data_IF_068179168857
#
_entry.id   IF_068179168857
#
_cell.length_a   1.000
_cell.length_b   1.000
_cell.length_c   1.000
_cell.angle_alpha   90.00
_cell.angle_beta   90.00
_cell.angle_gamma   90.00
#
_symmetry.space_group_name_H-M   'P 1'
#
loop_
_entity.id
_entity.type
_entity.pdbx_description
1 polymer ?
#
# COMPACT_ATOMS: atom_id res chain seq x y z
N UNK A 1 7.36 -24.13 -34.17
CA UNK A 1 8.15 -22.99 -33.50
C UNK A 1 7.35 -21.89 -32.89
N UNK A 2 7.30 -22.23 -31.53
CA UNK A 2 5.96 -20.97 -30.55
C UNK A 2 7.19 -19.65 -30.64
N UNK A 3 7.09 -19.09 -30.97
CA UNK A 3 7.74 -17.44 -31.05
C UNK A 3 7.87 -17.33 -29.05
N UNK A 4 9.03 -17.44 -28.78
CA UNK A 4 9.34 -16.97 -27.63
C UNK A 4 8.84 -15.82 -27.12
N UNK A 5 8.85 -14.90 -27.74
CA UNK A 5 8.72 -13.21 -27.61
C UNK A 5 6.54 -13.18 -27.48
N UNK A 6 6.10 -14.34 -28.29
CA UNK A 6 4.60 -13.81 -28.40
C UNK A 6 3.67 -14.45 -27.22
N UNK A 7 3.13 -13.29 -26.37
CA UNK A 7 2.10 -13.82 -25.73
C UNK A 7 1.01 -13.06 -25.29
N UNK A 8 -0.14 -13.94 -25.22
CA UNK A 8 -1.96 -13.55 -24.91
C UNK A 8 -2.34 -12.29 -24.00
N UNK A 9 -1.08 -12.28 -22.69
CA UNK A 9 -1.40 -11.37 -22.40
C UNK A 9 0.41 -10.31 -21.39
N UNK A 10 0.21 -9.88 -21.02
CA UNK A 10 1.30 -8.82 -20.14
C UNK A 10 1.10 -8.38 -19.19
N UNK A 11 1.74 -8.62 -18.23
CA UNK A 11 1.47 -7.95 -16.78
C UNK A 11 2.71 -7.33 -16.09
N UNK A 12 2.33 -5.77 -15.90
CA UNK A 12 2.97 -4.74 -15.76
C UNK A 12 3.13 -4.57 -14.02
N UNK A 13 3.79 -5.21 -13.79
CA UNK A 13 3.88 -4.86 -11.95
C UNK A 13 3.87 -6.15 -11.79
N UNK A 14 4.89 -6.89 -10.45
CA UNK A 14 4.94 -7.62 -9.67
C UNK A 14 4.43 -7.98 -8.32
N UNK A 15 3.67 -6.77 -8.24
CA UNK A 15 3.02 -6.61 -6.82
C UNK A 15 2.05 -7.55 -6.86
N UNK A 16 1.13 -7.77 -5.51
CA UNK A 16 0.04 -8.40 -5.22
C UNK A 16 -0.86 -8.91 -6.37
N UNK A 17 -1.31 -8.03 -6.64
CA UNK A 17 -2.25 -7.83 -7.95
C UNK A 17 -1.76 -8.22 -8.84
N UNK A 18 -0.44 -8.00 -9.22
CA UNK A 18 -0.13 -8.76 -10.67
C UNK A 18 0.67 -9.73 -10.90
N UNK A 19 0.58 -10.47 -9.84
CA UNK A 19 0.93 -11.77 -9.24
C UNK A 19 -0.10 -12.67 -8.82
N UNK A 20 -1.56 -12.48 -8.80
CA UNK A 20 -2.79 -12.66 -8.60
C UNK A 20 -3.39 -12.90 -10.06
N UNK A 21 -3.03 -11.65 -10.45
CA UNK A 21 -3.80 -11.81 -12.36
C UNK A 21 -2.84 -12.70 -13.16
N UNK A 22 -2.03 -12.77 -13.17
CA UNK A 22 -1.04 -13.52 -13.92
C UNK A 22 -0.92 -15.22 -13.15
N UNK A 23 -1.36 -15.54 -12.18
CA UNK A 23 -1.51 -16.84 -11.47
C UNK A 23 -3.39 -17.19 -12.21
N UNK A 24 -3.94 -16.30 -12.28
CA UNK A 24 -5.42 -16.82 -12.36
C UNK A 24 -5.51 -17.12 -13.98
N UNK A 25 -4.77 -16.05 -14.46
CA UNK A 25 -4.78 -15.79 -16.33
C UNK A 25 -4.31 -17.27 -16.59
N UNK A 26 -3.26 -18.02 -16.05
CA UNK A 26 -2.62 -19.08 -16.23
C UNK A 26 -3.40 -20.31 -15.84
N UNK A 27 -4.13 -20.38 -14.60
CA UNK A 27 -5.27 -21.21 -14.44
C UNK A 27 -5.93 -20.90 -15.45
N UNK A 28 -6.45 -20.01 -16.18
CA UNK A 28 -7.59 -20.21 -17.39
C UNK A 28 -7.01 -20.35 -18.58
N UNK A 29 -5.53 -21.44 -18.83
CA UNK A 29 -4.84 -21.56 -19.63
C UNK A 29 -4.07 -20.32 -20.93
N UNK A 30 -4.08 -18.98 -20.14
CA UNK A 30 -4.01 -17.91 -20.93
C UNK A 30 -2.45 -17.61 -20.97
N UNK A 31 -1.40 -17.53 -22.02
CA UNK A 31 -0.20 -17.72 -21.91
C UNK A 31 0.54 -15.93 -21.54
N UNK A 32 0.66 -15.89 -20.32
CA UNK A 32 0.80 -14.54 -19.75
C UNK A 32 2.44 -14.08 -19.06
N UNK A 33 3.19 -13.12 -19.66
CA UNK A 33 4.31 -12.59 -19.06
C UNK A 33 3.98 -11.60 -17.79
N UNK A 34 4.88 -11.47 -17.00
CA UNK A 34 4.92 -10.70 -15.90
C UNK A 34 6.39 -9.75 -15.65
N UNK A 35 6.05 -8.75 -16.07
CA UNK A 35 7.39 -7.20 -16.38
C UNK A 35 7.16 -6.72 -14.55
N UNK A 36 8.67 -6.73 -13.71
CA UNK A 36 8.66 -6.07 -13.09
C UNK A 36 10.19 -5.37 -12.71
N UNK A 37 10.06 -3.85 -12.36
CA UNK A 37 11.33 -2.75 -12.22
C UNK A 37 12.34 -3.19 -11.68
N UNK A 38 11.36 -3.51 -9.83
CA UNK A 38 12.32 -4.30 -9.00
C UNK A 38 12.61 -5.57 -9.47
N UNK A 39 14.15 -5.69 -8.52
CA UNK A 39 14.83 -7.07 -8.94
C UNK A 39 13.76 -8.46 -8.48
N UNK A 40 13.14 -8.11 -7.45
CA UNK A 40 12.26 -8.82 -7.01
C UNK A 40 10.63 -8.62 -6.81
N UNK A 41 9.88 -9.72 -7.03
CA UNK A 41 8.28 -9.99 -6.70
C UNK A 41 8.03 -9.34 -5.35
N UNK A 42 6.39 -8.71 -5.35
CA UNK A 42 5.62 -8.61 -3.92
C UNK A 42 5.37 -7.31 -3.71
N UNK A 43 5.91 -6.17 -4.72
CA UNK A 43 5.78 -5.19 -4.12
C UNK A 43 5.84 -4.45 -2.86
N UNK A 44 5.34 -3.61 -2.08
CA UNK A 44 4.88 -2.70 -1.00
C UNK A 44 4.30 -4.30 -0.43
N UNK A 45 3.43 -4.40 -0.59
CA UNK A 45 2.76 -5.69 0.52
C UNK A 45 3.31 -6.86 0.72
N UNK A 46 4.98 -7.18 0.28
CA UNK A 46 5.82 -8.00 0.61
C UNK A 46 6.14 -7.27 1.82
N UNK A 47 6.39 -6.45 1.89
CA UNK A 47 7.46 -5.76 3.24
C UNK A 47 6.71 -5.37 4.32
N UNK A 48 5.32 -5.84 4.50
CA UNK A 48 4.47 -5.96 5.33
C UNK A 48 4.54 -7.07 6.81
N UNK A 49 4.70 -7.13 7.83
CA UNK A 49 4.11 -8.33 8.27
C UNK A 49 2.96 -8.39 8.98
N UNK A 50 3.07 -9.71 9.91
CA UNK A 50 2.08 -10.66 10.39
C UNK A 50 1.31 -9.69 12.01
N UNK A 51 0.27 -8.93 11.82
CA UNK A 51 0.10 -8.08 12.76
C UNK A 51 -1.05 -8.84 13.53
N UNK A 52 -0.84 -10.17 13.36
CA UNK A 52 -1.65 -11.07 14.72
C UNK A 52 -1.09 -10.61 15.95
N UNK A 53 -2.49 -10.64 17.19
CA UNK A 53 -2.18 -10.58 18.37
C UNK A 53 -2.49 -12.41 18.62
N UNK A 54 -3.53 -12.22 19.85
CA UNK A 54 -4.18 -13.51 20.32
C UNK A 54 -4.67 -14.02 19.05
N UNK A 55 -5.34 -13.71 18.19
CA UNK A 55 -6.16 -13.57 17.16
C UNK A 55 -5.85 -13.82 15.80
N UNK A 56 -6.33 -14.21 14.56
CA UNK A 56 -5.96 -13.70 13.33
C UNK A 56 -6.48 -12.29 13.11
N UNK A 57 -6.05 -11.14 13.02
CA UNK A 57 -7.23 -10.19 12.42
C UNK A 57 -7.15 -9.93 11.41
N UNK A 58 -6.97 -10.83 10.27
CA UNK A 58 -7.28 -10.75 8.76
C UNK A 58 -6.66 -9.68 7.89
N UNK A 59 -5.59 -8.98 8.12
CA UNK A 59 -4.35 -8.49 7.38
C UNK A 59 -4.28 -9.01 6.40
N UNK A 60 -4.39 -9.97 5.50
CA UNK A 60 -3.37 -10.34 4.60
C UNK A 60 -1.99 -10.37 4.16
N UNK A 61 -1.80 -10.17 5.21
CA UNK A 61 0.05 -9.85 4.67
C UNK A 61 0.60 -11.48 4.47
N UNK A 62 0.43 -12.58 5.42
CA UNK A 62 0.27 -13.99 5.00
C UNK A 62 0.13 -14.68 3.70
N UNK A 63 -0.67 -13.81 3.27
CA UNK A 63 -1.06 -13.79 1.30
C UNK A 63 -0.76 -13.77 0.57
N UNK A 64 0.11 -12.60 0.70
CA UNK A 64 1.10 -12.21 -0.06
C UNK A 64 2.35 -12.97 -0.28
N UNK A 65 3.16 -13.75 0.81
CA UNK A 65 4.08 -14.89 0.93
C UNK A 65 3.24 -16.02 0.40
N UNK A 66 2.21 -16.36 0.36
CA UNK A 66 1.70 -17.77 -0.16
C UNK A 66 1.51 -17.29 -1.83
N UNK A 67 1.36 -16.12 -2.19
CA UNK A 67 1.56 -16.05 -3.49
C UNK A 67 2.22 -15.88 -4.44
N UNK A 68 3.45 -15.08 -3.76
CA UNK A 68 4.41 -15.35 -4.26
C UNK A 68 5.25 -16.75 -3.99
N UNK A 69 5.11 -17.35 -2.89
CA UNK A 69 5.48 -19.10 -3.17
C UNK A 69 4.93 -19.65 -4.29
N UNK A 70 3.36 -19.20 -4.36
CA UNK A 70 2.42 -20.11 -5.76
C UNK A 70 3.53 -19.56 -7.30
N UNK A 71 3.45 -18.23 -7.52
CA UNK A 71 3.95 -17.78 -8.80
C UNK A 71 5.34 -18.12 -9.01
N UNK A 72 6.31 -18.69 -7.83
CA UNK A 72 7.73 -19.33 -7.99
C UNK A 72 7.53 -20.63 -8.65
N UNK A 73 6.66 -21.45 -7.99
CA UNK A 73 6.58 -22.72 -8.26
C UNK A 73 5.79 -22.98 -10.06
N UNK A 74 5.48 -21.78 -10.33
CA UNK A 74 4.94 -21.42 -11.70
C UNK A 74 5.81 -21.74 -12.96
N UNK A 75 6.57 -22.39 -13.58
CA UNK A 75 7.82 -22.10 -14.49
C UNK A 75 7.44 -21.55 -15.80
N UNK A 76 5.54 -21.97 -16.04
CA UNK A 76 5.54 -21.43 -17.36
C UNK A 76 4.75 -20.05 -17.80
N UNK A 77 5.35 -19.01 -16.45
CA UNK A 77 4.52 -17.66 -16.53
C UNK A 77 5.86 -17.02 -16.41
N UNK A 78 6.79 -16.24 -17.91
CA UNK A 78 8.20 -15.81 -17.91
C UNK A 78 7.58 -14.45 -16.72
N UNK A 79 8.94 -14.14 -16.64
CA UNK A 79 9.11 -13.08 -15.53
C UNK A 79 10.23 -12.44 -15.72
N UNK A 80 9.99 -10.95 -15.75
CA UNK A 80 11.14 -10.07 -16.49
C UNK A 80 10.86 -9.39 -15.13
N UNK A 81 12.22 -9.81 -14.21
CA UNK A 81 12.51 -8.41 -12.76
C UNK A 81 13.59 -8.04 -13.36
N UNK A 82 13.97 -6.69 -12.72
CA UNK A 82 14.51 -5.78 -13.23
C UNK A 82 14.31 -5.26 -14.81
N UNK A 83 13.30 -5.08 -14.90
CA UNK A 83 12.93 -4.49 -16.46
C UNK A 83 12.20 -3.49 -16.50
N UNK A 84 12.60 -2.25 -17.14
CA UNK A 84 11.53 -1.24 -17.40
C UNK A 84 11.35 -1.27 -18.81
N UNK A 85 9.76 -0.30 -18.61
CA UNK A 85 9.43 -0.13 -20.04
C UNK A 85 9.33 0.71 -20.77
N UNK A 86 10.27 1.33 -21.69
CA UNK A 86 10.99 1.62 -22.71
C UNK A 86 10.01 2.63 -23.62
N UNK A 87 8.79 1.68 -24.31
CA UNK A 87 8.48 2.08 -25.66
C UNK A 87 6.66 0.94 -25.38
N UNK A 88 5.72 1.43 -25.70
CA UNK A 88 4.72 0.92 -26.10
C UNK A 88 4.29 1.05 -27.42
N UNK A 89 3.81 0.14 -28.68
CA UNK A 89 3.60 0.53 -29.98
C UNK A 89 2.47 -0.54 -30.06
N UNK A 90 1.99 -0.14 -31.35
CA UNK A 90 0.35 -0.92 -31.64
C UNK A 90 -0.97 -0.76 -30.83
N UNK A 91 -1.62 -1.34 -31.18
CA UNK A 91 -3.11 -1.09 -30.49
C UNK A 91 -3.66 -2.46 -30.01
N UNK A 92 -5.01 -2.41 -29.76
CA UNK A 92 -5.91 -3.36 -29.52
C UNK A 92 -5.58 -5.24 -29.79
N UNK A 93 -5.32 -5.94 -29.28
CA UNK A 93 -5.06 -6.97 -30.18
C UNK A 93 -3.62 -7.49 -30.22
N UNK A 94 -2.68 -6.44 -30.48
CA UNK A 94 -1.18 -6.29 -31.12
C UNK A 94 -0.19 -5.69 -30.34
N UNK A 95 -0.12 -5.31 -29.62
CA UNK A 95 0.60 -4.59 -28.90
C UNK A 95 2.06 -5.18 -29.00
N UNK A 96 3.09 -4.22 -28.86
CA UNK A 96 4.39 -4.52 -28.82
C UNK A 96 4.96 -3.67 -27.85
N UNK A 97 5.67 -3.97 -26.41
CA UNK A 97 6.41 -3.34 -25.84
C UNK A 97 7.42 -4.13 -25.59
N UNK A 98 8.46 -2.79 -25.51
CA UNK A 98 10.04 -2.84 -25.62
C UNK A 98 10.35 -2.61 -24.11
N UNK A 99 11.21 -3.37 -23.48
CA UNK A 99 11.67 -3.26 -22.57
C UNK A 99 13.21 -3.41 -22.23
N UNK A 100 13.98 -2.94 -21.39
CA UNK A 100 15.66 -2.34 -20.98
C UNK A 100 15.64 -3.58 -19.54
N UNK A 101 16.42 -4.00 -19.76
CA UNK A 101 17.23 -5.06 -18.56
C UNK A 101 18.52 -4.91 -18.61
N UNK A 102 19.25 -4.67 -17.87
CA UNK A 102 20.95 -4.69 -17.48
C UNK A 102 21.40 -3.63 -19.12
N UNK A 103 20.97 -2.47 -19.35
CA UNK A 103 21.26 -1.97 -20.73
C UNK A 103 20.57 -3.12 -22.36
N UNK A 104 20.13 -4.20 -21.65
CA UNK A 104 19.49 -5.17 -23.12
C UNK A 104 18.27 -4.71 -23.46
N UNK A 105 18.22 -4.62 -24.61
CA UNK A 105 16.47 -4.19 -24.90
C UNK A 105 15.81 -5.96 -25.49
N UNK A 106 14.45 -5.53 -25.29
CA UNK A 106 13.95 -7.18 -25.74
C UNK A 106 12.37 -6.66 -26.01
N UNK A 107 12.01 -7.04 -27.04
CA UNK A 107 10.57 -6.77 -27.61
C UNK A 107 9.97 -7.53 -26.92
N UNK A 108 8.24 -8.27 -26.34
CA UNK A 108 7.29 -8.53 -26.51
C UNK A 108 6.39 -8.48 -26.76
N UNK A 109 5.07 -9.29 -27.51
CA UNK A 109 4.26 -9.16 -28.40
C UNK A 109 2.80 -9.53 -27.64
N UNK A 110 1.78 -8.74 -27.22
CA UNK A 110 0.47 -9.17 -26.46
C UNK A 110 -0.47 -8.37 -27.19
N UNK A 111 -1.79 -9.59 -26.88
CA UNK A 111 -3.22 -9.12 -27.64
C UNK A 111 -3.71 -7.97 -26.17
N UNK A 112 -3.17 -8.23 -25.08
CA UNK A 112 -3.67 -7.33 -24.03
C UNK A 112 -3.21 -7.14 -23.11
N UNK A 113 -2.66 -5.84 -22.22
CA UNK A 113 -1.74 -5.90 -20.84
C UNK A 113 -2.43 -5.31 -19.96
N UNK A 114 -2.23 -5.76 -18.77
CA UNK A 114 -2.64 -5.30 -17.59
C UNK A 114 -1.57 -4.68 -16.37
N UNK A 115 -1.93 -3.27 -15.92
CA UNK A 115 -1.25 -2.48 -15.67
C UNK A 115 -2.02 -2.48 -13.81
N UNK A 116 -0.57 -3.19 -13.01
CA UNK A 116 -0.54 -3.14 -12.10
C UNK A 116 0.42 -2.55 -11.06
N UNK A 117 0.94 -1.27 -11.45
CA UNK A 117 2.11 -0.56 -11.42
C UNK A 117 2.05 -0.22 -9.85
N UNK A 118 1.09 -0.51 -8.25
CA UNK A 118 0.89 -0.33 -7.19
C UNK A 118 1.03 1.43 -6.99
N UNK A 119 0.98 1.22 -5.92
CA UNK A 119 1.19 2.73 -4.63
C UNK A 119 1.91 2.93 -4.10
N UNK A 120 2.90 4.12 -3.93
CA UNK A 120 3.92 4.25 -2.74
C UNK A 120 3.43 4.68 -1.57
N UNK A 121 3.20 4.57 -0.45
CA UNK A 121 2.85 5.69 0.66
C UNK A 121 3.31 6.84 0.58
N UNK A 122 2.27 7.88 1.12
CA UNK A 122 2.70 9.57 0.91
C UNK A 122 3.73 9.89 1.98
N UNK A 123 4.51 10.62 1.24
CA UNK A 123 5.68 11.06 1.63
C UNK A 123 5.72 11.93 2.93
N UNK A 124 5.50 11.51 4.25
CA UNK A 124 5.06 12.06 5.24
C UNK A 124 6.21 13.27 5.81
N UNK A 125 7.21 13.87 5.19
CA UNK A 125 8.00 15.15 5.07
C UNK A 125 7.41 16.46 4.38
N UNK A 126 6.13 15.88 3.64
CA UNK A 126 5.33 16.82 3.09
C UNK A 126 4.22 17.85 4.01
N UNK A 127 4.31 17.34 5.65
CA UNK A 127 3.13 17.70 6.39
C UNK A 127 4.34 18.23 7.50
N UNK A 128 4.93 19.00 7.13
CA UNK A 128 6.12 19.65 8.04
C UNK A 128 5.82 20.34 9.43
N UNK A 129 4.54 20.23 9.73
CA UNK A 129 3.92 20.85 11.24
C UNK A 129 4.20 19.14 11.89
N UNK A 130 4.09 18.26 11.79
CA UNK A 130 4.41 16.86 12.20
C UNK A 130 6.23 16.22 12.37
N UNK A 131 6.65 17.00 11.62
CA UNK A 131 8.54 17.10 11.60
C UNK A 131 8.91 15.58 11.63
N UNK A 132 8.37 15.10 10.69
CA UNK A 132 8.97 13.75 9.86
C UNK A 132 10.07 14.18 8.99
N UNK A 133 11.24 12.84 9.37
CA UNK A 133 12.73 13.49 9.04
C UNK A 133 13.43 14.22 9.74
N UNK A 134 12.43 15.28 10.94
CA UNK A 134 13.36 16.16 11.25
C UNK A 134 13.90 15.44 12.78
N UNK A 135 12.35 15.35 13.67
CA UNK A 135 12.57 15.10 14.85
C UNK A 135 12.49 13.45 15.28
N UNK A 136 13.07 12.94 15.93
CA UNK A 136 13.84 11.82 15.64
C UNK A 136 12.53 10.76 15.99
N UNK A 137 11.62 11.10 16.81
CA UNK A 137 10.40 10.29 17.62
C UNK A 137 9.34 10.37 16.72
N UNK A 138 9.52 10.85 15.71
CA UNK A 138 7.99 10.73 15.01
C UNK A 138 8.97 10.14 13.94
N UNK A 139 7.65 8.86 13.54
CA UNK A 139 8.40 8.00 12.46
C UNK A 139 6.38 7.42 11.75
N UNK A 140 6.94 6.75 10.32
CA UNK A 140 5.60 6.40 9.96
C UNK A 140 5.06 5.06 10.40
N UNK A 141 4.15 4.65 10.01
CA UNK A 141 3.38 3.08 10.38
C UNK A 141 3.97 2.39 9.47
N UNK A 142 4.91 2.88 8.93
CA UNK A 142 6.10 1.71 7.67
C UNK A 142 7.35 1.69 8.69
N UNK A 143 7.76 2.77 9.24
CA UNK A 143 9.10 2.65 9.84
C UNK A 143 8.78 1.84 11.12
N UNK A 144 7.58 2.02 11.71
CA UNK A 144 7.22 0.45 12.94
C UNK A 144 7.21 -0.34 12.69
N UNK A 145 6.88 -0.95 11.09
CA UNK A 145 6.71 -2.20 10.98
C UNK A 145 8.46 -2.92 10.95
N UNK A 146 8.77 -1.76 10.46
CA UNK A 146 10.11 -2.45 9.99
C UNK A 146 10.79 -2.43 11.68
N UNK A 147 10.69 -1.40 12.53
CA UNK A 147 11.21 -1.87 13.77
C UNK A 147 10.66 -3.16 14.07
N UNK A 148 9.45 -3.01 13.79
CA UNK A 148 8.42 -4.73 15.04
C UNK A 148 9.03 -5.95 13.82
N UNK A 149 9.24 -5.67 12.45
CA UNK A 149 9.36 -6.78 11.66
C UNK A 149 10.79 -7.31 11.77
N UNK A 150 12.06 -6.40 11.37
CA UNK A 150 13.32 -6.20 11.35
C UNK A 150 14.31 -6.76 12.45
N UNK A 151 14.03 -5.48 13.67
CA UNK A 151 14.49 -5.32 15.07
C UNK A 151 13.85 -6.06 15.87
N UNK A 152 12.19 -6.94 15.46
CA UNK A 152 11.70 -7.70 16.49
C UNK A 152 11.69 -6.92 17.86
N UNK A 153 11.30 -5.39 18.31
CA UNK A 153 11.60 -4.25 18.83
C UNK A 153 10.59 -3.28 18.94
N UNK A 154 10.27 -2.82 19.77
CA UNK A 154 9.34 -1.57 19.81
C UNK A 154 10.75 -0.29 20.42
N UNK A 155 11.28 0.81 20.34
CA UNK A 155 11.63 1.59 20.97
C UNK A 155 11.88 2.71 19.99
N UNK A 156 12.05 4.08 20.85
CA UNK A 156 12.22 5.28 20.73
C UNK A 156 13.56 5.25 19.34
N UNK A 157 13.21 6.17 18.49
CA UNK A 157 14.56 6.01 17.46
C UNK A 157 15.70 6.86 18.07
N UNK A 158 15.09 8.05 19.35
CA UNK A 158 16.10 8.47 19.63
C UNK A 158 17.52 8.21 20.53
N UNK A 159 16.95 7.36 21.48
CA UNK A 159 17.51 6.72 22.72
C UNK A 159 17.31 5.16 23.03
N UNK A 160 16.65 4.61 22.33
CA UNK A 160 16.50 3.01 21.78
C UNK A 160 15.62 2.60 23.14
N UNK A 161 15.21 3.87 24.14
CA UNK A 161 14.29 3.17 25.27
C UNK A 161 12.64 3.07 24.98
N UNK A 162 12.01 2.29 25.14
CA UNK A 162 10.56 1.20 25.18
C UNK A 162 9.49 3.23 25.61
N UNK A 163 8.92 3.66 24.22
CA UNK A 163 7.67 4.47 24.52
C UNK A 163 7.19 4.16 25.21
N UNK A 164 6.48 4.91 26.21
CA UNK A 164 5.28 4.23 27.48
C UNK A 164 4.06 4.91 26.94
N UNK A 165 4.23 6.24 25.90
CA UNK A 165 2.97 7.06 25.38
C UNK A 165 3.00 6.94 24.09
N UNK A 166 2.29 6.86 23.23
CA UNK A 166 3.08 6.73 21.46
C UNK A 166 1.21 7.28 20.97
N UNK A 167 1.06 8.67 20.09
CA UNK A 167 0.36 9.17 19.79
C UNK A 167 0.37 8.48 18.01
N UNK A 168 -0.81 8.47 17.35
CA UNK A 168 -1.23 7.86 16.37
C UNK A 168 -2.08 8.75 15.18
N UNK A 169 -1.63 9.67 14.78
CA UNK A 169 -2.05 10.11 13.51
C UNK A 169 -2.96 9.85 12.14
N UNK A 170 -3.86 9.92 12.28
CA UNK A 170 -4.72 9.35 10.83
C UNK A 170 -5.03 10.27 10.22
N UNK A 171 -4.78 9.89 8.97
CA UNK A 171 -5.25 10.63 7.49
C UNK A 171 -3.90 11.67 7.14
N UNK A 172 -2.80 11.28 7.27
CA UNK A 172 -1.38 11.76 7.29
C UNK A 172 -0.89 11.78 5.35
N UNK A 173 -1.50 12.65 4.69
CA UNK A 173 -1.77 12.55 3.14
C UNK A 173 -3.09 12.25 2.81
N UNK A 174 -3.79 12.25 3.07
CA UNK A 174 -5.63 11.88 3.05
C UNK A 174 -6.03 12.52 3.54
N UNK A 175 -7.29 13.07 3.12
CA UNK A 175 -8.29 14.48 3.49
C UNK A 175 -7.91 15.75 3.85
N UNK A 176 -7.26 15.79 2.69
CA UNK A 176 -6.72 17.05 3.13
C UNK A 176 -6.05 17.72 1.92
N UNK A 177 -6.79 18.70 1.51
CA UNK A 177 -7.12 19.99 0.68
C UNK A 177 -5.72 20.66 0.27
N UNK A 178 -5.09 20.94 1.95
CA UNK A 178 -4.08 21.48 0.99
C UNK A 178 -2.97 21.18 0.11
N UNK A 179 -2.74 19.93 0.57
CA UNK A 179 -1.91 18.92 -0.29
C UNK A 179 -2.24 18.37 -1.59
N UNK A 180 -4.04 18.58 -1.86
CA UNK A 180 -4.80 18.42 -2.53
C UNK A 180 -4.72 16.68 -2.65
N UNK A 181 -4.74 16.06 -1.87
CA UNK A 181 -5.29 14.56 -1.38
C UNK A 181 -6.65 14.70 -1.13
N UNK A 182 -7.32 14.65 -2.17
CA UNK A 182 -8.79 14.40 -1.24
C UNK A 182 -9.76 13.58 -0.04
N UNK A 183 -9.04 12.29 -1.27
CA UNK A 183 -9.36 11.12 -1.13
C UNK A 183 -9.26 10.67 -0.12
N UNK A 184 -10.40 9.69 1.01
CA UNK A 184 -9.74 8.72 1.87
C UNK A 184 -8.65 7.23 1.53
N UNK A 185 -7.49 7.67 1.87
CA UNK A 185 -6.52 5.88 1.67
C UNK A 185 -6.98 4.81 1.63
N UNK A 186 -8.11 4.94 2.78
CA UNK A 186 -9.08 3.14 2.95
C UNK A 186 -8.43 2.70 4.01
N UNK A 187 -6.83 2.56 4.31
CA UNK A 187 -6.49 1.41 4.88
C UNK A 187 -5.66 1.71 6.57
N UNK A 188 -5.85 3.33 6.50
CA UNK A 188 -4.58 4.15 7.37
C UNK A 188 -5.46 3.45 8.83
N UNK A 189 -6.96 3.75 9.25
CA UNK A 189 -7.50 3.53 10.56
C UNK A 189 -6.89 1.92 11.12
N UNK A 190 -7.50 1.04 9.95
CA UNK A 190 -7.26 -0.02 10.51
C UNK A 190 -5.87 -0.79 10.45
N UNK A 191 -4.83 -0.71 9.78
CA UNK A 191 -3.28 -1.02 9.91
C UNK A 191 -3.46 -0.29 11.28
N UNK A 192 -3.58 0.61 11.55
CA UNK A 192 -3.26 1.97 13.03
C UNK A 192 -3.73 1.10 14.07
N UNK A 193 -4.61 0.75 14.21
CA UNK A 193 -5.64 -0.12 15.31
C UNK A 193 -4.74 -1.61 15.15
N UNK A 194 -4.33 -2.19 14.25
CA UNK A 194 -3.69 -3.48 14.33
C UNK A 194 -2.36 -3.56 14.73
N UNK A 195 -1.60 -2.14 14.71
CA UNK A 195 -0.22 -2.20 15.02
C UNK A 195 -0.49 -1.71 16.70
N UNK A 196 -1.62 -1.08 16.41
CA UNK A 196 -2.00 -0.90 18.10
C UNK A 196 -2.05 -2.03 18.69
N UNK A 197 -3.04 -2.52 18.80
CA UNK A 197 -2.88 -3.91 19.32
C UNK A 197 -1.81 -5.01 19.35
N UNK A 198 -1.63 -4.97 18.18
CA UNK A 198 0.17 -5.66 18.29
C UNK A 198 1.02 -5.23 19.56
N UNK A 199 1.19 -4.16 19.47
CA UNK A 199 2.28 -3.61 20.42
C UNK A 199 1.54 -3.87 22.11
N UNK A 200 -0.21 -3.48 22.01
CA UNK A 200 -0.41 -3.44 23.64
C UNK A 200 -0.35 -4.89 23.82
N UNK A 201 -0.67 -5.94 23.32
CA UNK A 201 -0.09 -7.67 23.49
C UNK A 201 0.86 -7.70 23.80
N UNK A 202 2.15 -7.48 23.13
CA UNK A 202 3.80 -7.59 23.60
C UNK A 202 4.28 -6.98 24.53
N UNK A 203 3.88 -5.32 24.20
CA UNK A 203 3.56 -4.67 25.90
C UNK A 203 2.98 -3.77 26.34
N UNK A 204 1.97 -4.49 27.08
CA UNK A 204 1.02 -4.18 27.88
C UNK A 204 1.37 -2.92 28.81
N UNK A 205 2.71 -2.09 29.00
CA UNK A 205 2.63 -1.20 29.63
C UNK A 205 2.76 -0.04 29.10
N UNK A 206 2.74 -0.32 27.60
CA UNK A 206 2.19 0.87 26.27
C UNK A 206 1.10 1.59 25.96
N UNK A 207 0.67 2.97 26.51
CA UNK A 207 -0.55 3.38 25.96
C UNK A 207 -0.44 3.93 24.71
N UNK A 208 -1.47 3.98 23.53
CA UNK A 208 -1.73 4.18 22.49
C UNK A 208 -2.93 5.22 22.72
N UNK A 209 -2.79 6.46 21.80
CA UNK A 209 -3.75 7.77 21.88
C UNK A 209 -4.12 7.39 19.92
N UNK A 210 -4.86 6.98 19.60
CA UNK A 210 -5.39 6.82 18.34
C UNK A 210 -6.29 8.12 17.76
N UNK A 211 -5.74 9.39 17.10
CA UNK A 211 -5.82 10.54 16.82
C UNK A 211 -7.09 10.70 15.14
N UNK A 212 -7.78 10.91 15.20
CA UNK A 212 -8.46 10.08 13.56
C UNK A 212 -9.32 11.35 13.89
N UNK A 213 -10.29 11.83 12.55
CA UNK A 213 -11.74 12.39 12.41
C UNK A 213 -12.38 11.76 12.39
N UNK A 214 -12.72 9.82 11.45
CA UNK A 214 -13.77 9.56 11.41
C UNK A 214 -13.15 7.99 10.98
N UNK A 215 -13.60 6.91 12.04
CA UNK A 215 -13.10 5.71 11.39
C UNK A 215 -13.58 4.78 10.87
N UNK A 216 -12.87 3.94 9.61
CA UNK A 216 -13.25 3.97 8.35
C UNK A 216 -13.27 2.27 8.46
N UNK A 217 -14.65 1.65 7.94
CA UNK A 217 -14.35 0.21 8.06
C UNK A 217 -13.53 -0.26 7.42
N UNK A 218 -13.10 -1.76 7.75
CA UNK A 218 -12.08 -1.89 6.93
C UNK A 218 -12.76 -3.83 7.06
N UNK A 219 -13.40 -4.03 6.00
CA UNK A 219 -13.96 -5.64 6.03
C UNK A 219 -15.07 -6.00 6.81
N UNK A 220 -15.69 -7.43 6.67
CA UNK A 220 -17.41 -7.53 7.60
C UNK A 220 -16.53 -7.71 9.44
N UNK A 221 -15.10 -8.10 9.49
CA UNK A 221 -15.20 -8.50 10.80
C UNK A 221 -14.66 -7.29 11.38
N UNK A 222 -14.76 -6.00 10.63
CA UNK A 222 -13.41 -4.95 11.55
C UNK A 222 -14.71 -4.44 12.97
N UNK A 223 -15.76 -4.59 12.81
CA UNK A 223 -16.44 -3.88 13.84
C UNK A 223 -15.94 -4.58 15.20
N UNK A 224 -16.05 -5.94 15.09
CA UNK A 224 -16.00 -6.38 16.02
C UNK A 224 -14.40 -6.71 17.31
N UNK A 225 -13.06 -6.57 15.95
CA UNK A 225 -12.20 -5.82 16.35
C UNK A 225 -11.97 -4.64 16.57
N UNK A 226 -12.80 -3.30 16.08
CA UNK A 226 -12.79 -2.39 16.48
C UNK A 226 -13.42 -2.13 17.75
N UNK A 227 -14.64 -2.93 18.86
CA UNK A 227 -14.92 -2.72 19.75
C UNK A 227 -13.98 -3.34 20.51
N UNK A 228 -13.09 -4.28 20.72
CA UNK A 228 -12.21 -5.15 21.27
C UNK A 228 -11.07 -3.98 21.46
N UNK A 229 -10.88 -3.11 20.20
CA UNK A 229 -9.43 -2.38 20.70
C UNK A 229 -9.98 -0.71 21.48
N UNK A 230 -11.60 -0.57 21.90
CA UNK A 230 -12.36 0.33 22.62
C UNK A 230 -12.36 0.04 24.17
N UNK A 231 -12.31 -1.69 24.31
CA UNK A 231 -12.11 -2.09 25.72
C UNK A 231 -10.74 -2.05 26.44
N UNK A 232 -9.73 -2.19 25.11
CA UNK A 232 -8.26 -2.09 26.18
C UNK A 232 -8.23 -0.42 26.66
N UNK A 233 -7.94 -0.73 27.88
CA UNK A 233 -7.99 0.40 28.86
C UNK A 233 -7.04 1.38 28.17
N UNK A 234 -5.56 0.74 27.56
CA UNK A 234 -4.63 1.39 27.44
C UNK A 234 -4.59 1.97 25.68
N UNK A 235 -5.31 1.48 25.34
CA UNK A 235 -6.21 2.78 23.99
C UNK A 235 -7.06 3.34 24.31
N UNK A 236 -6.46 4.86 23.83
CA UNK A 236 -7.57 6.14 23.81
C UNK A 236 -7.81 6.80 22.39
N UNK A 237 -9.31 6.95 22.24
CA UNK A 237 -9.88 7.26 20.93
C UNK A 237 -9.96 8.90 21.15
N UNK A 238 -9.62 9.85 20.72
CA UNK A 238 -9.73 11.31 20.10
C UNK A 238 -10.09 11.45 19.06
N UNK A 239 -11.43 11.92 18.89
CA UNK A 239 -11.57 12.52 17.77
C UNK A 239 -11.24 13.97 17.26
N UNK A 240 -9.68 14.24 16.87
CA UNK A 240 -9.18 15.81 16.67
C UNK A 240 -7.93 15.19 16.30
N UNK A 241 -7.58 15.91 15.04
CA UNK A 241 -6.77 15.69 14.26
C UNK A 241 -5.01 16.86 15.32
N UNK A 242 -4.06 16.29 15.07
CA UNK A 242 -3.65 17.42 15.51
C UNK A 242 -2.71 18.43 14.69
N UNK A 243 -2.83 19.56 15.45
CA UNK A 243 -2.34 20.77 14.47
C UNK A 243 -0.75 21.05 14.23
N UNK A 244 0.07 20.68 14.89
CA UNK A 244 1.16 20.47 15.17
C UNK A 244 1.64 20.00 16.57
N UNK A 245 3.20 19.08 16.13
CA UNK A 245 4.19 18.61 17.13
C UNK A 245 5.18 19.62 17.81
N UNK A 246 5.63 20.00 18.82
CA UNK A 246 6.48 20.68 19.15
C UNK A 246 7.79 19.38 19.71
N UNK A 247 8.53 19.64 19.80
CA UNK A 247 9.89 18.65 20.37
C UNK A 247 10.83 20.05 21.14
N UNK A 248 11.59 19.51 21.98
CA UNK A 248 12.41 19.98 22.97
C UNK A 248 13.91 19.32 22.07
N UNK A 249 15.14 19.69 21.62
CA UNK A 249 16.15 19.42 21.37
C UNK A 249 17.09 18.73 22.40
N UNK A 250 16.78 19.41 23.20
CA UNK A 250 17.36 18.81 24.93
C UNK A 250 17.23 17.46 25.45
N UNK A 251 15.67 17.51 25.71
CA UNK A 251 15.11 16.26 26.34
C UNK A 251 14.80 15.37 25.05
N UNK A 252 14.45 15.24 23.65
CA UNK A 252 13.41 14.83 23.08
C UNK A 252 12.49 14.01 23.04
N UNK A 253 11.74 15.13 24.14
CA UNK A 253 10.30 15.02 24.67
C UNK A 253 9.12 15.63 23.05
N UNK A 254 8.45 15.18 22.95
CA UNK A 254 7.28 15.40 22.45
C UNK A 254 5.86 16.03 22.84
N UNK A 255 5.53 17.12 22.38
CA UNK A 255 4.61 17.89 22.78
C UNK A 255 3.34 17.81 21.64
N UNK A 256 1.90 17.32 21.68
CA UNK A 256 0.97 17.13 20.42
C UNK A 256 -0.01 18.12 21.01
N UNK A 257 -0.23 18.76 19.99
CA UNK A 257 -1.45 20.01 20.32
C UNK A 257 -2.50 19.57 19.65
N UNK A 258 -3.60 19.38 20.48
CA UNK A 258 -4.84 18.38 20.46
C UNK A 258 -5.93 19.67 20.34
N UNK A 259 -7.24 19.54 19.61
CA UNK A 259 -8.73 20.17 20.10
C UNK A 259 -9.32 18.61 20.86
N UNK A 260 -9.58 19.05 22.29
CA UNK A 260 -10.64 18.12 23.41
C UNK A 260 -11.55 18.28 22.82
N UNK A 261 -12.09 16.94 22.03
CA UNK A 261 -14.18 17.03 22.07
C UNK A 261 -14.70 17.65 23.21
N UNK A 262 -14.11 17.02 23.96
CA UNK A 262 -15.03 16.87 25.01
C UNK A 262 -14.76 18.40 25.90
N UNK A 263 -13.90 18.97 26.23
CA UNK A 263 -13.41 19.90 27.19
C UNK A 263 -13.67 21.41 26.50
N UNK A 264 -13.85 21.37 25.23
CA UNK A 264 -13.98 22.13 23.62
C UNK A 264 -12.14 22.91 23.95
N UNK A 265 -11.70 23.04 24.19
CA UNK A 265 -10.13 23.73 24.62
C UNK A 265 -9.21 22.66 23.42
N UNK A 266 -8.01 23.62 23.65
CA UNK A 266 -7.02 22.97 22.94
C UNK A 266 -5.50 23.06 23.99
N UNK A 267 -5.13 21.42 23.79
CA UNK A 267 -4.42 20.63 24.80
C UNK A 267 -3.51 20.22 24.30
N UNK A 268 -1.46 20.38 24.98
CA UNK A 268 -0.85 20.35 24.53
C UNK A 268 -0.21 18.97 25.28
N UNK A 269 -0.52 17.61 24.66
CA UNK A 269 -0.01 16.60 25.27
C UNK A 269 1.29 15.90 25.28
N UNK A 270 2.00 15.26 26.31
CA UNK A 270 3.07 15.04 26.59
C UNK A 270 3.02 13.65 25.57
N UNK A 271 4.47 13.08 24.62
CA UNK A 271 4.10 11.69 24.02
C UNK A 271 5.54 11.28 23.72
N UNK A 272 5.52 10.32 23.85
CA UNK A 272 7.31 9.47 23.71
C UNK A 272 8.00 9.36 22.60
N UNK A 273 6.86 8.52 21.32
CA UNK A 273 6.25 8.89 20.00
C UNK A 273 5.48 9.25 19.34
N UNK A 274 5.60 9.87 18.33
CA UNK A 274 3.91 9.51 17.13
C UNK A 274 4.26 8.77 15.78
N UNK A 275 3.22 8.22 15.41
CA UNK A 275 2.99 7.32 14.38
C UNK A 275 2.52 8.19 13.45
N UNK A 276 2.54 8.68 12.27
CA UNK A 276 2.05 9.04 10.89
C UNK A 276 2.05 7.74 10.47
N UNK A 277 0.19 7.45 10.19
CA UNK A 277 -0.23 6.92 9.30
C UNK A 277 -0.95 7.67 8.72
N UNK A 278 0.06 7.19 7.02
CA UNK A 278 0.59 7.28 5.87
C UNK A 278 -0.37 7.03 4.96
N UNK A 279 -1.04 7.81 4.09
CA UNK A 279 -1.54 7.84 3.31
C UNK A 279 -1.02 6.69 1.52
N UNK A 280 -1.74 6.55 0.80
CA UNK A 280 -1.68 5.69 -0.51
C UNK A 280 -1.79 6.85 -1.38
N UNK A 281 -0.24 7.30 -2.31
CA UNK A 281 -0.25 7.66 -3.30
C UNK A 281 0.40 7.21 -4.49
N UNK A 282 0.15 7.58 -5.96
CA UNK A 282 0.40 6.86 -7.25
C UNK A 282 2.24 7.04 -7.26
N UNK A 283 2.35 5.61 -7.95
CA UNK A 283 4.02 5.74 -7.82
C UNK A 283 4.50 6.90 -8.91
N UNK A 284 5.47 7.95 -8.42
CA UNK A 284 6.04 8.73 -9.66
C UNK A 284 6.06 8.37 -11.13
N UNK A 285 6.43 7.17 -11.39
CA UNK A 285 6.84 6.57 -12.50
C UNK A 285 5.50 6.18 -13.32
N UNK A 286 4.52 6.02 -12.32
CA UNK A 286 3.12 5.31 -13.35
C UNK A 286 2.80 6.38 -13.66
N UNK A 287 2.94 7.54 -13.93
CA UNK A 287 2.86 8.49 -14.79
C UNK A 287 3.56 8.64 -16.05
N UNK A 288 4.53 8.34 -16.35
CA UNK A 288 5.22 7.95 -17.70
C UNK A 288 4.65 7.01 -17.97
N UNK A 289 4.45 5.63 -17.42
CA UNK A 289 3.97 4.25 -17.84
C UNK A 289 2.42 4.75 -18.32
N UNK A 290 1.42 5.72 -17.63
CA UNK A 290 0.10 6.09 -18.25
C UNK A 290 0.12 6.68 -19.64
N UNK A 291 1.26 8.17 -19.70
CA UNK A 291 1.17 8.56 -21.05
C UNK A 291 2.01 7.61 -22.12
N UNK A 292 2.82 6.30 -21.93
CA UNK A 292 2.80 5.32 -22.72
C UNK A 292 2.04 4.44 -23.11
N UNK A 293 1.20 4.21 -22.47
CA UNK A 293 -0.12 3.71 -22.69
C UNK A 293 -1.00 3.93 -23.15
N UNK A 294 -1.11 5.69 -23.27
CA UNK A 294 -2.32 6.57 -23.46
C UNK A 294 -3.83 6.40 -22.70
N UNK A 295 -3.39 5.51 -21.30
CA UNK A 295 -4.16 5.93 -19.84
C UNK A 295 -4.45 6.76 -19.48
N UNK A 296 -5.89 7.23 -18.67
CA UNK A 296 -5.34 8.66 -17.99
C UNK A 296 -6.03 8.11 -16.96
N UNK A 297 -6.19 9.91 -15.98
CA UNK A 297 -6.51 9.44 -14.91
C UNK A 297 -7.42 9.87 -14.37
N UNK A 298 -8.34 9.41 -12.80
CA UNK A 298 -9.02 9.78 -12.24
C UNK A 298 -9.18 11.03 -11.32
N UNK A 299 -10.43 11.37 -10.76
CA UNK A 299 -10.52 12.62 -10.33
C UNK A 299 -9.49 12.95 -9.31
N UNK A 300 -8.80 11.49 -8.58
CA UNK A 300 -8.22 10.98 -7.14
C UNK A 300 -6.75 11.01 -7.44
N UNK A 301 -6.35 11.10 -9.03
CA UNK A 301 -4.93 10.90 -9.53
C UNK A 301 -4.57 10.13 -9.90
N UNK A 302 -5.57 8.50 -9.47
CA UNK A 302 -4.77 7.46 -9.90
C UNK A 302 -5.13 6.89 -11.16
N UNK A 303 -4.84 6.11 -11.62
CA UNK A 303 -5.26 5.61 -12.92
C UNK A 303 -6.26 4.54 -13.43
N UNK A 304 -7.35 6.07 -14.51
CA UNK A 304 -8.42 5.19 -15.09
C UNK A 304 -8.60 3.90 -15.50
N UNK A 305 -10.02 3.36 -15.92
CA UNK A 305 -10.32 2.32 -16.19
C UNK A 305 -9.82 2.30 -17.46
N UNK A 306 -9.55 2.06 -18.35
CA UNK A 306 -9.53 2.06 -20.06
C UNK A 306 -10.34 1.40 -20.55
N UNK A 307 -11.22 1.90 -21.93
CA UNK A 307 -11.98 1.62 -22.27
C UNK A 307 -11.90 -0.25 -22.86
N UNK A 308 -13.31 -0.89 -22.72
CA UNK A 308 -13.35 -2.33 -22.61
C UNK A 308 -12.48 -2.97 -23.89
N UNK A 309 -12.56 -2.26 -25.07
CA UNK A 309 -11.91 -2.36 -26.51
C UNK A 309 -10.87 -2.22 -26.48
N UNK A 310 -10.04 -1.50 -25.46
CA UNK A 310 -8.76 -0.99 -25.92
C UNK A 310 -7.52 -1.81 -25.67
N UNK A 311 -7.68 -3.30 -24.72
CA UNK A 311 -7.31 -4.33 -24.57
C UNK A 311 -6.24 -3.96 -23.44
N UNK A 312 -6.52 -2.76 -22.69
CA UNK A 312 -5.62 -2.29 -21.57
C UNK A 312 -6.61 -2.32 -20.30
N UNK A 313 -6.16 -2.83 -19.57
CA UNK A 313 -6.75 -3.05 -17.84
C UNK A 313 -5.92 -2.60 -16.56
N UNK A 314 -6.32 -1.84 -15.87
CA UNK A 314 -5.77 -1.39 -14.65
C UNK A 314 -6.33 -2.63 -13.39
N UNK A 315 -4.99 -2.85 -12.73
CA UNK A 315 -5.78 -3.77 -11.37
C UNK A 315 -4.65 -3.07 -10.10
N UNK A 316 -5.54 -3.50 -9.01
CA UNK A 316 -5.21 -2.87 -7.91
C UNK A 316 -5.11 -1.65 -7.34
N UNK A 317 -3.76 -1.53 -6.62
CA UNK A 317 -3.99 -0.29 -5.64
C UNK A 317 -3.46 1.10 -6.75
N UNK A 318 -2.81 0.86 -8.12
CA UNK A 318 -2.55 1.91 -9.05
C UNK A 318 -4.09 2.70 -9.28
N UNK A 319 -5.06 1.63 -9.36
CA UNK A 319 -6.87 2.19 -9.74
C UNK A 319 -7.14 2.23 -8.48
N UNK A 320 -6.65 2.88 -7.48
CA UNK A 320 -6.93 3.90 -6.20
C UNK A 320 -7.14 3.49 -5.00
N UNK A 321 -7.16 3.76 -3.98
CA UNK A 321 -6.74 3.10 -2.36
C UNK A 321 -7.47 1.73 -2.10
N UNK A 322 -6.33 1.10 -1.59
CA UNK A 322 -7.78 -0.50 -1.27
C UNK A 322 -6.77 -1.26 -0.94
N UNK A 323 -7.25 -2.71 0.00
CA UNK A 323 -6.01 -3.05 0.98
C UNK A 323 -6.33 -4.15 0.28
N UNK A 324 -5.39 -5.18 0.60
CA UNK A 324 -4.35 -6.51 -0.17
C UNK A 324 -5.80 -7.20 -0.46
N UNK A 325 -6.80 -7.37 0.55
CA UNK A 325 -7.78 -8.77 -0.04
C UNK A 325 -8.75 -7.97 -1.22
N UNK A 326 -9.36 -6.70 -1.37
CA UNK A 326 -9.76 -5.75 -2.11
C UNK A 326 -8.86 -5.79 -3.32
N UNK A 327 -7.39 -5.57 -2.76
CA UNK A 327 -6.22 -5.84 -4.25
C UNK A 327 -6.23 -7.35 -5.37
N UNK A 328 -6.38 -8.37 -4.01
CA UNK A 328 -6.56 -9.23 -5.15
C UNK A 328 -8.25 -9.96 -5.27
N UNK A 329 -8.86 -9.76 -4.92
CA UNK A 329 -10.61 -9.43 -5.70
C UNK A 329 -10.76 -8.95 -6.98
N UNK A 330 -9.96 -7.71 -6.93
CA UNK A 330 -9.79 -6.83 -8.39
C UNK A 330 -8.81 -7.65 -9.47
N UNK A 331 -7.90 -8.30 -8.71
CA UNK A 331 -6.98 -8.83 -10.18
C UNK A 331 -7.69 -10.25 -10.42
N UNK A 332 -8.18 -11.10 -9.55
CA UNK A 332 -8.93 -11.60 -9.98
C UNK A 332 -10.23 -11.38 -10.84
N UNK A 333 -11.22 -10.58 -11.27
CA UNK A 333 -12.38 -9.89 -11.74
C UNK A 333 -11.66 -9.45 -12.87
N UNK A 334 -10.11 -8.66 -12.78
CA UNK A 334 -9.27 -8.16 -14.32
C UNK A 334 -9.06 -9.36 -15.29
N UNK A 335 -8.65 -10.47 -14.00
CA UNK A 335 -8.21 -11.55 -15.14
C UNK A 335 -9.23 -12.62 -16.01
N UNK A 336 -10.66 -11.86 -15.11
CA UNK A 336 -11.63 -12.76 -16.22
C UNK A 336 -11.89 -11.91 -17.33
N UNK A 337 -12.13 -10.63 -17.14
CA UNK A 337 -12.24 -9.57 -18.08
C UNK A 337 -11.33 -9.68 -18.95
N UNK A 338 -9.98 -10.23 -18.82
CA UNK A 338 -8.74 -10.20 -19.68
C UNK A 338 -9.10 -11.58 -20.57
N UNK A 339 -9.50 -12.29 -19.80
CA UNK A 339 -9.80 -13.80 -20.94
C UNK A 339 -11.03 -13.49 -21.34
N UNK A 340 -12.29 -12.62 -21.43
CA UNK A 340 -13.15 -12.95 -21.84
C UNK A 340 -12.83 -11.64 -23.40
N UNK A 341 -12.34 -10.34 -23.07
CA UNK A 341 -11.28 -9.81 -24.14
C UNK A 341 -10.90 -10.63 -24.97
N UNK A 342 -9.72 -11.75 -24.60
CA UNK A 342 -9.07 -12.37 -25.58
C UNK A 342 -9.91 -13.57 -26.33
N UNK A 343 -11.11 -13.88 -26.03
CA UNK A 343 -11.54 -14.91 -26.69
C UNK A 343 -13.14 -14.09 -27.35
N UNK A 344 -12.76 -12.70 -27.19
CA UNK A 344 -14.00 -11.97 -28.06
C UNK A 344 -15.37 -12.03 -27.27
N UNK A 345 -15.79 -12.04 -25.95
CA UNK A 345 -16.65 -12.17 -24.86
C UNK A 345 -17.12 -10.99 -24.49
#
# INVERSE_FOLDING_TARGET
>A
MTDKNNHSGLIIGGGISGIVCALELNRLGVPVALIEKEASLGGLAARFCCKASETCNKCFACVVDRKLKEISEQSQIPRFTGAEITKVAGGPGSYKVSLTKAGKISELEAAAIVVAAGIDPYEASGKGEYGYGVIKNVVTARDLEEMLRYQGKLCRPSDGRLPRNIAFFQCVGSRDESIGNLYCSQVCCAYALRLIRAIRHKYPEVNATFLYMDIQPAGASFHDFLNACREDEGIRFIRSLPSKVYHSPVTDDLRVRIADPGRGEVIEEPFDMVVLSVGMVLKKEAKALADLLGIGFDEDGFLATPPRDSGLFVTGACAGPKDIDRSVTQAKATAALVHNYLHGR
#
